data_IF_040392036044
#
_entry.id   IF_040392036044
#
_cell.length_a   1.000
_cell.length_b   1.000
_cell.length_c   1.000
_cell.angle_alpha   90.00
_cell.angle_beta   90.00
_cell.angle_gamma   90.00
#
_symmetry.space_group_name_H-M   'P 1'
#
loop_
_entity.id
_entity.type
_entity.pdbx_description
1 polymer ?
#
# COMPACT_ATOMS: atom_id res chain seq x y z
N UNK A 1 -19.11 27.42 34.32
CA UNK A 1 -18.74 28.21 33.23
C UNK A 1 -17.47 27.77 33.09
N UNK A 2 -16.78 27.18 31.98
CA UNK A 2 -15.37 27.15 31.12
C UNK A 2 -15.45 26.42 30.05
N UNK A 3 -15.55 27.37 29.27
CA UNK A 3 -16.18 26.58 27.66
C UNK A 3 -14.60 26.19 27.12
N UNK A 4 -14.55 24.99 27.03
CA UNK A 4 -13.30 25.15 26.37
C UNK A 4 -13.88 25.07 24.81
N UNK A 5 -13.20 25.80 23.94
CA UNK A 5 -13.01 25.97 22.77
C UNK A 5 -12.11 24.64 22.08
N UNK A 6 -12.87 23.18 21.55
CA UNK A 6 -12.85 22.95 20.82
C UNK A 6 -12.75 23.20 19.69
N UNK A 7 -11.47 23.90 19.18
CA UNK A 7 -11.60 23.96 17.68
C UNK A 7 -12.44 22.68 16.86
N UNK A 8 -13.28 22.60 16.15
CA UNK A 8 -13.70 22.32 15.20
C UNK A 8 -12.77 22.78 13.96
N UNK A 9 -12.05 21.58 13.56
CA UNK A 9 -11.18 21.64 11.80
C UNK A 9 -12.73 21.27 11.15
N UNK A 10 -13.35 22.23 10.64
CA UNK A 10 -13.45 22.34 9.68
C UNK A 10 -12.95 21.65 8.73
N UNK A 11 -13.30 20.21 8.02
CA UNK A 11 -12.52 20.11 6.81
C UNK A 11 -13.29 20.97 6.30
N UNK A 12 -12.89 21.57 5.09
CA UNK A 12 -12.91 22.51 4.26
C UNK A 12 -13.08 21.26 3.21
N UNK A 13 -13.86 21.17 2.74
CA UNK A 13 -14.22 20.16 1.45
C UNK A 13 -14.65 21.06 0.40
N UNK A 14 -12.87 21.41 0.05
CA UNK A 14 -12.39 21.35 -1.50
C UNK A 14 -12.35 20.20 -1.69
N UNK A 15 -13.14 18.83 -2.31
CA UNK A 15 -13.30 17.97 -3.24
C UNK A 15 -12.53 18.56 -4.35
N UNK A 16 -11.29 17.85 -4.25
CA UNK A 16 -11.03 17.91 -5.71
C UNK A 16 -11.44 17.16 -6.69
N UNK A 17 -12.41 18.04 -7.64
CA UNK A 17 -12.77 16.93 -8.20
C UNK A 17 -11.81 15.90 -9.50
N UNK A 18 -11.97 15.03 -9.47
CA UNK A 18 -11.47 14.07 -10.75
C UNK A 18 -12.07 14.94 -11.72
N UNK A 19 -11.19 15.44 -12.69
CA UNK A 19 -11.21 16.22 -14.03
C UNK A 19 -10.62 14.79 -14.81
N UNK A 20 -11.40 14.14 -15.55
CA UNK A 20 -11.15 12.97 -16.74
C UNK A 20 -10.29 13.99 -17.70
N UNK A 21 -8.96 13.85 -17.78
CA UNK A 21 -8.48 14.15 -19.13
C UNK A 21 -8.67 13.54 -20.00
N UNK A 22 -9.34 14.96 -21.32
CA UNK A 22 -10.23 14.30 -22.51
C UNK A 22 -9.78 12.49 -22.73
N UNK A 23 -10.61 12.21 -23.27
CA UNK A 23 -10.18 10.46 -23.50
C UNK A 23 -9.60 10.38 -24.88
N UNK A 24 -8.49 9.83 -24.56
CA UNK A 24 -7.55 9.89 -26.06
C UNK A 24 -8.23 8.28 -26.36
N UNK A 25 -9.23 8.94 -27.01
CA UNK A 25 -10.30 7.69 -27.76
C UNK A 25 -9.66 7.03 -28.55
N UNK A 26 -8.14 7.35 -29.39
CA UNK A 26 -8.24 7.04 -30.78
C UNK A 26 -7.01 6.74 -30.80
N UNK A 27 -6.11 5.82 -29.32
CA UNK A 27 -4.65 5.28 -29.73
C UNK A 27 -4.94 4.15 -28.58
N UNK A 28 -5.77 3.84 -28.01
CA UNK A 28 -5.95 2.55 -27.03
C UNK A 28 -5.90 1.82 -27.97
N UNK A 29 -6.92 2.06 -28.65
CA UNK A 29 -7.59 0.70 -30.04
C UNK A 29 -5.90 -0.01 -31.38
N UNK A 30 -5.23 0.33 -31.12
CA UNK A 30 -4.11 -0.27 -32.17
C UNK A 30 -3.50 -0.78 -31.34
N UNK A 31 -3.10 -1.45 -29.76
CA UNK A 31 -2.57 -2.49 -29.48
C UNK A 31 -3.01 -3.68 -30.56
N UNK A 32 -2.28 -4.41 -30.97
CA UNK A 32 -2.40 -5.65 -31.57
C UNK A 32 -2.60 -6.79 -31.02
N UNK A 33 -3.81 -7.28 -31.19
CA UNK A 33 -4.12 -8.65 -30.64
C UNK A 33 -3.42 -9.70 -31.21
N UNK A 34 -2.42 -10.05 -30.90
CA UNK A 34 -1.75 -10.54 -31.85
C UNK A 34 -0.44 -11.39 -30.60
N UNK A 35 -1.30 -11.75 -29.66
CA UNK A 35 -0.21 -12.80 -29.03
C UNK A 35 -1.38 -14.43 -28.68
N UNK A 36 -0.76 -15.10 -29.41
CA UNK A 36 -0.84 -16.94 -29.04
C UNK A 36 -0.46 -16.88 -27.35
N UNK A 37 -1.75 -16.15 -26.55
CA UNK A 37 -1.66 -16.33 -25.08
C UNK A 37 -1.92 -18.20 -25.31
N UNK A 38 -1.01 -18.58 -24.75
CA UNK A 38 -0.99 -19.87 -24.11
C UNK A 38 -2.51 -20.41 -23.65
N UNK A 39 -3.65 -21.12 -23.37
CA UNK A 39 -4.89 -21.18 -22.66
C UNK A 39 -3.91 -22.17 -21.68
N UNK A 40 -4.27 -21.75 -20.71
CA UNK A 40 -3.74 -22.33 -19.02
C UNK A 40 -5.36 -22.59 -18.25
N UNK A 41 -4.82 -23.81 -18.14
CA UNK A 41 -6.17 -24.48 -17.41
C UNK A 41 -6.43 -23.51 -15.92
N UNK A 42 -7.39 -23.26 -15.31
CA UNK A 42 -8.33 -22.32 -13.75
C UNK A 42 -7.54 -23.49 -12.70
N UNK A 43 -7.10 -24.95 -13.51
CA UNK A 43 -6.81 -25.87 -12.53
C UNK A 43 -4.95 -26.28 -12.40
N UNK A 44 -4.23 -24.78 -12.65
CA UNK A 44 -2.80 -24.48 -12.41
C UNK A 44 -2.55 -24.58 -11.06
N UNK A 45 -1.58 -24.66 -10.26
CA UNK A 45 -1.58 -24.07 -8.95
C UNK A 45 -0.60 -22.79 -8.94
N UNK A 46 -0.88 -21.94 -7.86
CA UNK A 46 0.06 -20.97 -7.85
C UNK A 46 0.72 -20.25 -6.36
N UNK A 47 1.73 -20.13 -6.54
CA UNK A 47 2.87 -20.05 -5.51
C UNK A 47 2.83 -18.84 -4.72
N UNK A 48 2.64 -18.88 -2.98
CA UNK A 48 2.78 -17.18 -2.34
C UNK A 48 3.15 -17.81 -1.38
N UNK A 49 3.11 -16.78 -0.19
CA UNK A 49 3.77 -17.34 1.44
C UNK A 49 2.46 -16.66 2.08
N UNK A 50 1.69 -17.72 3.19
CA UNK A 50 1.51 -17.48 4.81
C UNK A 50 1.99 -16.92 5.90
N UNK A 51 1.87 -16.45 5.93
CA UNK A 51 2.37 -16.13 7.43
C UNK A 51 1.40 -16.20 8.68
N UNK A 52 2.12 -17.06 9.52
CA UNK A 52 1.43 -17.06 11.03
C UNK A 52 2.10 -16.38 12.28
N UNK A 53 1.17 -15.52 12.25
CA UNK A 53 1.63 -14.53 13.84
C UNK A 53 1.85 -15.21 14.86
N UNK A 54 3.24 -15.01 15.87
CA UNK A 54 3.08 -15.70 17.31
C UNK A 54 1.63 -14.52 17.99
N UNK A 55 1.82 -13.48 17.50
CA UNK A 55 0.24 -12.79 18.02
C UNK A 55 -0.58 -12.14 17.35
N UNK A 56 -1.79 -11.75 17.63
CA UNK A 56 -2.98 -11.02 16.32
C UNK A 56 -2.23 -9.49 15.96
N UNK A 57 -2.64 -9.99 14.33
CA UNK A 57 -2.09 -8.76 13.39
C UNK A 57 -3.35 -8.10 12.75
N UNK A 58 -4.66 -8.47 13.52
CA UNK A 58 -6.08 -8.12 12.73
C UNK A 58 -5.64 -6.48 13.21
N UNK A 59 -7.05 -5.82 12.41
CA UNK A 59 -7.08 -4.27 12.43
C UNK A 59 -8.02 -4.50 13.92
N UNK A 60 -7.95 -3.50 14.47
CA UNK A 60 -8.47 -3.62 15.94
C UNK A 60 -10.19 -3.08 15.63
N UNK A 61 -11.02 -3.04 16.15
CA UNK A 61 -12.73 -2.07 16.33
C UNK A 61 -13.00 -1.92 17.82
N UNK A 62 -13.64 -1.03 18.27
CA UNK A 62 -14.50 -0.91 19.43
C UNK A 62 -15.63 0.27 19.09
N UNK A 63 -16.63 0.11 19.98
CA UNK A 63 -17.38 1.33 19.97
C UNK A 63 -17.23 2.18 20.92
N UNK A 64 -16.74 3.41 20.79
CA UNK A 64 -17.25 4.34 21.51
C UNK A 64 -18.17 4.41 22.33
N UNK A 65 -17.94 5.50 23.67
CA UNK A 65 -19.61 5.94 24.12
C UNK A 65 -20.54 6.65 23.46
N UNK A 66 -19.92 7.12 22.55
CA UNK A 66 -21.08 8.19 21.37
C UNK A 66 -21.52 7.34 20.36
N UNK A 67 -21.11 5.80 20.15
CA UNK A 67 -22.10 4.96 19.06
C UNK A 67 -21.18 5.51 18.35
N UNK A 68 -19.75 5.62 17.89
CA UNK A 68 -19.03 6.00 16.87
C UNK A 68 -18.01 4.81 17.02
N UNK A 69 -18.13 4.33 15.77
CA UNK A 69 -16.72 2.87 15.67
C UNK A 69 -15.32 3.87 15.82
N UNK A 70 -14.46 2.98 16.43
CA UNK A 70 -13.35 3.38 16.50
C UNK A 70 -12.82 2.36 16.03
N UNK A 71 -11.16 2.64 15.21
CA UNK A 71 -10.75 1.91 14.12
C UNK A 71 -8.89 1.90 15.05
N UNK A 72 -8.28 1.02 15.27
CA UNK A 72 -7.12 0.45 15.42
C UNK A 72 -6.21 0.20 14.44
N UNK A 73 -5.61 0.43 13.63
CA UNK A 73 -4.58 -0.18 12.37
C UNK A 73 -4.26 -1.84 13.13
N UNK A 74 -3.93 -2.43 11.67
CA UNK A 74 -3.16 -4.13 12.19
C UNK A 74 -1.84 -3.70 13.00
N UNK A 75 -1.48 -5.00 14.34
CA UNK A 75 -0.40 -5.28 14.74
C UNK A 75 0.51 -5.06 13.56
N UNK A 76 2.04 -4.90 13.62
CA UNK A 76 3.14 -5.10 12.73
C UNK A 76 3.77 -6.67 12.91
N UNK A 77 3.47 -7.10 12.28
CA UNK A 77 3.80 -8.53 12.25
C UNK A 77 5.29 -8.82 12.18
N UNK A 78 6.11 -8.99 13.47
CA UNK A 78 7.66 -9.39 13.36
C UNK A 78 8.31 -10.80 13.99
N UNK A 79 6.88 -11.86 14.24
CA UNK A 79 7.49 -12.79 14.69
C UNK A 79 6.36 -13.71 14.37
N UNK A 80 6.52 -14.77 14.15
CA UNK A 80 5.93 -15.95 13.67
C UNK A 80 7.04 -17.32 12.37
N UNK A 81 5.71 -17.93 11.96
CA UNK A 81 6.16 -18.51 10.56
C UNK A 81 5.74 -18.13 9.54
N UNK A 82 6.63 -18.21 8.41
CA UNK A 82 6.24 -18.27 7.17
C UNK A 82 6.64 -19.28 6.65
N UNK A 83 5.20 -19.60 5.20
CA UNK A 83 5.31 -20.96 4.81
C UNK A 83 4.48 -20.73 3.41
N UNK A 84 5.72 -21.15 2.51
CA UNK A 84 5.18 -21.21 0.93
C UNK A 84 3.94 -22.03 0.62
N UNK A 85 3.15 -21.83 0.48
CA UNK A 85 1.92 -22.16 -0.20
C UNK A 85 2.18 -22.50 -1.41
N UNK A 86 2.09 -23.74 -2.16
CA UNK A 86 1.16 -24.23 -3.52
C UNK A 86 -0.06 -24.84 -3.37
N UNK A 87 -1.10 -24.25 -4.19
CA UNK A 87 -2.24 -24.77 -4.08
C UNK A 87 -3.03 -24.15 -5.53
N UNK A 88 -3.82 -24.95 -6.19
CA UNK A 88 -4.52 -25.06 -7.37
C UNK A 88 -5.32 -23.36 -6.94
N UNK A 89 -5.60 -22.45 -7.86
CA UNK A 89 -5.96 -21.40 -8.36
C UNK A 89 -7.36 -21.26 -7.78
N UNK A 90 -8.02 -22.24 -7.96
CA UNK A 90 -9.70 -22.55 -7.25
C UNK A 90 -9.54 -22.76 -5.59
N UNK A 91 -8.46 -23.23 -5.38
CA UNK A 91 -8.74 -23.08 -3.80
C UNK A 91 -8.35 -22.05 -2.78
N UNK A 92 -7.38 -21.19 -3.87
CA UNK A 92 -7.20 -19.37 -2.93
C UNK A 92 -7.88 -18.64 -2.31
N UNK A 93 -9.44 -18.73 -2.69
CA UNK A 93 -9.94 -18.47 -1.92
C UNK A 93 -10.13 -18.89 -0.06
N UNK A 94 -9.92 -20.38 -0.16
CA UNK A 94 -9.86 -20.78 1.36
C UNK A 94 -9.30 -20.29 2.18
N UNK A 95 -7.71 -19.80 1.79
CA UNK A 95 -6.88 -19.05 2.32
C UNK A 95 -7.10 -17.59 2.81
N UNK A 96 -8.16 -16.62 2.14
CA UNK A 96 -8.95 -15.85 2.20
C UNK A 96 -10.02 -16.00 3.40
N UNK A 97 -10.78 -16.60 3.27
CA UNK A 97 -11.94 -17.04 4.31
C UNK A 97 -11.56 -17.67 5.73
N UNK A 98 -10.80 -19.36 5.50
CA UNK A 98 -9.90 -19.53 6.94
C UNK A 98 -9.11 -18.75 7.71
N UNK A 99 -8.66 -17.63 6.86
CA UNK A 99 -8.10 -16.98 7.63
C UNK A 99 -8.14 -16.22 9.16
N UNK A 100 -7.30 -16.56 10.40
CA UNK A 100 -7.50 -16.36 11.40
C UNK A 100 -6.87 -14.53 12.03
N UNK A 101 -6.97 -14.27 12.90
CA UNK A 101 -6.38 -13.08 13.61
C UNK A 101 -5.06 -13.18 13.30
N UNK A 102 -4.50 -13.90 13.47
CA UNK A 102 -2.68 -14.21 13.34
C UNK A 102 -2.38 -14.43 11.89
N UNK A 103 -3.29 -14.27 10.95
CA UNK A 103 -2.94 -14.73 9.32
C UNK A 103 -2.50 -13.81 8.61
N UNK A 104 -1.56 -13.25 7.49
CA UNK A 104 -1.72 -13.01 6.47
C UNK A 104 -0.95 -13.05 5.13
N UNK A 105 -1.12 -12.50 4.36
CA UNK A 105 0.20 -13.51 2.99
C UNK A 105 0.74 -12.12 2.58
N UNK A 106 1.35 -12.59 1.91
CA UNK A 106 2.41 -12.28 1.02
C UNK A 106 2.56 -12.60 -0.57
N UNK A 107 2.83 -12.30 -1.52
CA UNK A 107 2.52 -12.77 -3.15
C UNK A 107 4.04 -13.07 -3.74
N UNK A 108 5.17 -12.33 -2.77
CA UNK A 108 6.54 -13.17 -2.84
C UNK A 108 6.90 -14.32 -2.19
N UNK A 109 8.03 -15.08 -2.24
CA UNK A 109 8.62 -16.26 -1.37
C UNK A 109 9.59 -16.10 -0.91
N UNK A 110 9.99 -16.43 0.05
CA UNK A 110 11.61 -16.43 1.06
C UNK A 110 11.91 -16.97 -0.14
N UNK A 111 13.82 -16.08 -0.54
CA UNK A 111 14.39 -16.80 -1.60
C UNK A 111 15.68 -17.61 -1.30
N UNK A 112 15.78 -17.99 0.36
CA UNK A 112 16.16 -18.86 0.63
C UNK A 112 15.56 -20.21 1.33
N UNK A 113 14.47 -19.79 2.07
CA UNK A 113 13.47 -20.72 2.22
C UNK A 113 12.40 -20.97 1.25
N UNK A 114 12.46 -21.20 -0.23
CA UNK A 114 11.13 -21.13 -1.12
C UNK A 114 10.34 -22.44 -0.94
N UNK A 115 11.06 -23.53 -0.24
CA UNK A 115 9.68 -24.37 -0.15
C UNK A 115 9.43 -24.71 1.38
N UNK A 116 10.26 -24.56 2.81
CA UNK A 116 10.40 -25.04 3.50
C UNK A 116 9.35 -24.05 4.70
N UNK A 117 9.24 -24.31 5.74
CA UNK A 117 8.51 -23.15 6.86
C UNK A 117 9.78 -23.25 7.45
N UNK A 118 9.90 -21.06 7.89
CA UNK A 118 10.87 -20.56 8.30
C UNK A 118 10.49 -19.81 9.53
N UNK A 119 11.25 -19.78 10.48
CA UNK A 119 10.92 -18.34 11.34
C UNK A 119 11.07 -16.97 10.77
N UNK A 120 10.36 -16.20 11.04
CA UNK A 120 9.74 -14.76 10.81
C UNK A 120 10.78 -14.45 11.97
N UNK A 121 12.12 -13.13 11.73
CA UNK A 121 12.10 -12.12 12.91
C UNK A 121 12.51 -10.56 12.30
N UNK A 122 13.31 -9.89 13.22
CA UNK A 122 13.42 -8.73 12.87
C UNK A 122 14.74 -8.52 12.28
N UNK A 123 15.06 -7.79 11.55
CA UNK A 123 16.73 -7.68 10.81
C UNK A 123 17.65 -7.48 11.97
N UNK A 124 17.58 -7.33 12.92
CA UNK A 124 18.72 -7.40 14.20
C UNK A 124 18.72 -8.36 14.90
N UNK A 125 18.12 -9.44 14.41
CA UNK A 125 17.88 -11.02 15.25
C UNK A 125 18.40 -12.13 13.43
N UNK A 126 17.86 -11.15 12.77
CA UNK A 126 18.21 -12.46 11.40
C UNK A 126 19.49 -13.40 11.85
N UNK A 127 20.53 -12.80 11.63
CA UNK A 127 21.70 -13.08 12.27
C UNK A 127 22.07 -14.11 13.31
N UNK A 128 21.24 -13.85 13.99
CA UNK A 128 21.52 -14.74 15.45
C UNK A 128 20.86 -15.73 15.52
N UNK A 129 19.73 -16.22 14.76
CA UNK A 129 19.00 -17.45 14.88
C UNK A 129 18.87 -17.84 13.17
N UNK A 130 19.71 -19.68 13.33
CA UNK A 130 19.76 -20.15 12.17
C UNK A 130 18.16 -20.34 11.41
N UNK A 131 18.13 -20.27 10.37
CA UNK A 131 17.05 -20.29 9.58
C UNK A 131 15.60 -19.51 9.66
N UNK A 132 16.39 -18.09 10.25
CA UNK A 132 15.12 -17.31 10.60
C UNK A 132 15.34 -15.92 9.57
N UNK A 133 14.25 -15.46 8.89
CA UNK A 133 14.19 -14.19 8.22
C UNK A 133 14.09 -13.28 8.82
N UNK A 134 14.07 -11.83 8.46
CA UNK A 134 13.73 -10.66 8.26
C UNK A 134 12.35 -10.47 6.78
N UNK A 135 11.09 -9.92 7.49
CA UNK A 135 10.60 -9.58 6.17
C UNK A 135 10.72 -8.41 5.43
N UNK A 136 11.74 -8.67 5.34
CA UNK A 136 12.27 -7.23 3.97
C UNK A 136 12.45 -7.51 2.46
N UNK A 137 12.56 -6.73 1.79
CA UNK A 137 12.54 -6.77 0.51
C UNK A 137 13.70 -7.83 -0.20
N UNK A 138 15.12 -7.51 0.41
CA UNK A 138 15.92 -8.27 0.45
C UNK A 138 15.96 -9.69 0.47
N UNK A 139 15.09 -10.42 1.22
CA UNK A 139 14.92 -11.77 1.57
C UNK A 139 13.92 -12.63 0.37
N UNK A 140 13.00 -11.43 0.00
CA UNK A 140 12.14 -11.90 -0.53
C UNK A 140 12.50 -11.63 -1.91
N UNK A 141 11.33 -12.61 -2.99
CA UNK A 141 11.24 -12.56 -4.34
C UNK A 141 9.77 -12.84 -4.63
N UNK A 142 9.62 -13.12 -5.86
CA UNK A 142 8.25 -13.79 -6.55
C UNK A 142 8.79 -15.06 -6.91
N UNK A 143 8.11 -15.74 -7.34
CA UNK A 143 7.95 -17.40 -7.02
C UNK A 143 8.95 -17.45 -8.71
N UNK A 144 9.97 -17.72 -8.96
CA UNK A 144 10.52 -18.11 -10.02
C UNK A 144 10.53 -19.87 -10.34
N UNK A 145 11.09 -20.56 -11.72
CA UNK A 145 11.01 -21.73 -11.60
C UNK A 145 12.41 -22.15 -11.34
N UNK A 146 12.29 -22.73 -10.07
CA UNK A 146 13.35 -23.11 -9.73
C UNK A 146 13.63 -24.69 -9.35
N UNK A 147 12.71 -25.66 -9.90
CA UNK A 147 12.92 -26.54 -10.19
C UNK A 147 11.22 -27.30 -10.78
N UNK A 148 11.34 -28.35 -11.01
CA UNK A 148 9.96 -28.60 -11.94
C UNK A 148 8.60 -28.71 -10.73
N UNK A 149 9.12 -28.83 -9.31
CA UNK A 149 8.28 -28.74 -8.28
C UNK A 149 7.31 -27.23 -8.00
N UNK A 150 8.43 -26.16 -8.20
CA UNK A 150 7.37 -24.99 -8.27
C UNK A 150 7.08 -24.38 -9.41
N UNK A 151 5.88 -24.36 -10.44
CA UNK A 151 5.59 -23.49 -11.11
C UNK A 151 6.21 -22.31 -11.17
N UNK A 152 6.52 -21.32 -12.14
CA UNK A 152 7.03 -19.72 -12.19
C UNK A 152 5.25 -19.42 -12.03
N UNK A 153 4.04 -19.79 -11.46
CA UNK A 153 2.81 -18.94 -11.44
C UNK A 153 3.11 -18.19 -9.73
N UNK A 154 2.02 -17.30 -9.79
CA UNK A 154 1.82 -16.61 -8.87
C UNK A 154 0.56 -15.57 -8.89
N UNK A 155 0.16 -14.57 -7.91
CA UNK A 155 -0.42 -13.93 -7.80
C UNK A 155 -0.06 -12.25 -7.68
N UNK A 156 -0.70 -11.85 -8.78
CA UNK A 156 -0.90 -10.41 -8.81
C UNK A 156 -1.89 -9.50 -7.99
N UNK A 157 -1.42 -9.12 -7.01
CA UNK A 157 -2.75 -8.51 -6.47
C UNK A 157 -2.30 -7.16 -6.19
N UNK A 158 -3.59 -6.44 -6.46
CA UNK A 158 -4.19 -5.13 -7.02
C UNK A 158 -4.92 -4.46 -5.75
N UNK A 159 -4.47 -3.58 -4.98
CA UNK A 159 -5.14 -2.92 -3.97
C UNK A 159 -5.89 -1.80 -4.48
N UNK A 160 -6.94 -1.80 -4.36
CA UNK A 160 -8.03 -0.57 -4.42
C UNK A 160 -8.49 0.39 -3.33
N UNK A 161 -7.76 0.94 -2.71
CA UNK A 161 -8.22 1.96 -1.29
C UNK A 161 -8.34 3.21 -2.15
N UNK A 162 -9.40 4.03 -2.33
CA UNK A 162 -9.77 5.05 -3.02
C UNK A 162 -9.39 6.37 -1.77
N UNK A 163 -8.66 7.57 -1.95
CA UNK A 163 -8.11 8.52 -1.14
C UNK A 163 -9.50 9.69 -1.42
N UNK A 164 -10.28 9.55 -1.87
CA UNK A 164 -11.05 10.95 -2.08
C UNK A 164 -10.74 11.83 -2.96
N UNK A 165 -9.71 11.75 -3.57
CA UNK A 165 -9.29 12.54 -5.08
C UNK A 165 -8.95 11.63 -5.84
N UNK A 166 -8.90 10.17 -6.26
CA UNK A 166 -8.66 9.66 -7.66
C UNK A 166 -10.31 8.91 -7.93
N UNK A 167 -10.47 8.62 -9.05
CA UNK A 167 -11.71 7.61 -9.27
C UNK A 167 -12.18 6.85 -8.45
N UNK A 168 -12.96 6.82 -7.81
CA UNK A 168 -13.22 5.96 -7.15
C UNK A 168 -14.13 4.43 -8.31
N UNK A 169 -14.08 3.35 -7.53
CA UNK A 169 -15.16 1.87 -8.64
C UNK A 169 -15.77 1.61 -7.78
N UNK A 170 -17.41 1.62 -8.20
CA UNK A 170 -18.39 0.96 -7.44
C UNK A 170 -18.35 -0.59 -7.07
N UNK A 171 -18.03 -1.22 -7.78
CA UNK A 171 -17.22 -2.80 -7.89
C UNK A 171 -15.94 -3.16 -8.36
N UNK A 172 -15.61 -4.43 -7.75
CA UNK A 172 -14.36 -4.94 -8.47
C UNK A 172 -14.54 -5.40 -9.56
N UNK A 173 -15.64 -4.91 -10.20
CA UNK A 173 -16.11 -5.92 -11.90
C UNK A 173 -15.32 -4.60 -12.62
N UNK A 174 -16.27 -3.20 -12.05
CA UNK A 174 -16.33 -1.93 -12.91
C UNK A 174 -14.44 -1.22 -12.58
N UNK A 175 -13.82 -1.88 -11.39
CA UNK A 175 -12.54 -1.63 -11.75
C UNK A 175 -11.46 -2.53 -13.08
N UNK A 176 -12.33 -3.90 -12.70
CA UNK A 176 -11.63 -4.34 -14.17
C UNK A 176 -12.01 -4.36 -15.47
N UNK A 177 -13.24 -3.70 -15.45
CA UNK A 177 -13.52 -3.14 -17.06
C UNK A 177 -12.49 -1.90 -17.42
N UNK A 178 -11.99 -0.97 -16.06
CA UNK A 178 -11.29 -0.23 -16.46
C UNK A 178 -10.08 -0.85 -16.66
N UNK A 179 -9.42 -1.76 -15.67
CA UNK A 179 -7.75 -2.10 -15.88
C UNK A 179 -7.99 -2.74 -17.48
N UNK A 180 -9.24 -3.71 -18.14
CA UNK A 180 -9.34 -4.06 -19.93
C UNK A 180 -9.08 -3.20 -20.38
N UNK A 181 -9.52 -2.01 -20.48
CA UNK A 181 -9.48 -0.81 -21.67
C UNK A 181 -7.90 -0.54 -21.48
N UNK A 182 -6.91 -0.77 -20.63
CA UNK A 182 -5.65 -0.02 -20.39
C UNK A 182 -4.75 -1.68 -20.84
N UNK A 183 -5.38 -2.79 -20.42
CA UNK A 183 -4.60 -4.11 -21.20
C UNK A 183 -5.86 -4.88 -21.23
N UNK A 184 -6.05 -5.21 -22.36
CA UNK A 184 -6.87 -6.27 -23.11
C UNK A 184 -6.82 -7.27 -22.28
N UNK A 185 -5.33 -7.80 -22.31
CA UNK A 185 -5.50 -9.85 -21.66
C UNK A 185 -6.45 -9.70 -20.30
N UNK A 186 -6.61 -9.13 -20.09
CA UNK A 186 -7.52 -8.64 -18.41
C UNK A 186 -8.76 -8.89 -18.58
N UNK A 187 -8.98 -8.82 -19.85
CA UNK A 187 -10.54 -9.54 -19.97
C UNK A 187 -11.32 -11.00 -19.99
N UNK A 188 -9.75 -11.96 -20.12
CA UNK A 188 -9.87 -13.11 -20.05
C UNK A 188 -9.08 -13.96 -18.89
N UNK A 189 -8.41 -12.97 -18.18
CA UNK A 189 -8.04 -13.42 -16.66
C UNK A 189 -8.98 -13.81 -15.47
N UNK A 190 -8.64 -15.30 -15.15
CA UNK A 190 -9.83 -15.45 -13.89
C UNK A 190 -9.10 -14.33 -12.66
N UNK A 191 -9.95 -13.96 -11.84
CA UNK A 191 -9.71 -12.61 -11.19
C UNK A 191 -10.69 -13.15 -9.75
N UNK A 192 -9.63 -13.02 -8.29
CA UNK A 192 -10.46 -13.06 -7.22
C UNK A 192 -11.09 -11.88 -6.46
N UNK A 193 -11.68 -10.94 -5.89
CA UNK A 193 -12.39 -10.04 -5.49
C UNK A 193 -12.70 -10.05 -4.08
N UNK A 194 -12.35 -9.48 -3.18
CA UNK A 194 -12.54 -9.08 -2.06
C UNK A 194 -12.78 -7.93 -1.73
N UNK A 195 -13.82 -7.24 -0.71
CA UNK A 195 -14.01 -5.97 -0.27
C UNK A 195 -12.82 -5.91 1.10
N UNK A 196 -12.41 -4.90 1.45
CA UNK A 196 -11.58 -4.82 2.24
C UNK A 196 -12.19 -5.16 3.62
N UNK A 197 -11.44 -5.53 4.64
CA UNK A 197 -11.83 -6.57 6.08
C UNK A 197 -12.59 -5.51 6.66
N UNK A 198 -12.42 -4.13 7.06
CA UNK A 198 -12.85 -3.67 7.26
C UNK A 198 -14.45 -2.71 7.34
N UNK A 199 -14.58 -3.06 5.80
CA UNK A 199 -15.83 -2.65 5.39
C UNK A 199 -17.35 -3.53 6.04
N UNK A 200 -16.58 -4.90 6.39
CA UNK A 200 -17.53 -5.71 7.16
C UNK A 200 -17.75 -5.33 8.43
N UNK A 201 -17.45 -4.25 9.32
CA UNK A 201 -17.55 -3.99 10.57
C UNK A 201 -19.06 -3.00 10.64
N UNK A 202 -19.52 -3.45 11.88
CA UNK A 202 -20.89 -2.89 11.83
C UNK A 202 -21.65 -2.89 13.12
N UNK A 203 -22.48 -1.83 13.71
CA UNK A 203 -23.55 -1.91 14.78
C UNK A 203 -23.92 -3.15 14.76
N UNK A 204 -24.28 -3.61 15.54
CA UNK A 204 -25.13 -5.04 15.74
C UNK A 204 -26.99 -4.36 15.85
N UNK A 205 -27.19 -5.07 15.02
CA UNK A 205 -28.64 -4.61 13.98
C UNK A 205 -28.35 -3.96 12.91
N UNK A 206 -27.66 -3.29 12.48
CA UNK A 206 -27.05 -2.68 11.65
C UNK A 206 -27.03 -3.52 10.01
N UNK A 207 -26.66 -2.94 9.27
CA UNK A 207 -25.76 -3.66 8.08
C UNK A 207 -24.60 -2.56 7.82
N UNK A 208 -23.82 -3.86 7.03
CA UNK A 208 -22.17 -3.39 6.90
C UNK A 208 -22.28 -1.96 5.41
N UNK A 209 -22.13 -1.38 5.86
CA UNK A 209 -21.86 -0.29 5.29
C UNK A 209 -20.93 -0.69 3.25
N UNK A 210 -21.19 -0.51 2.12
CA UNK A 210 -20.38 -0.77 0.99
C UNK A 210 -19.15 -0.12 1.00
N UNK A 211 -18.11 -1.45 0.72
CA UNK A 211 -16.88 -0.79 0.83
C UNK A 211 -16.22 0.02 -0.37
N UNK A 212 -15.93 0.76 -0.11
CA UNK A 212 -15.12 1.86 -0.67
C UNK A 212 -13.78 0.82 -1.79
N UNK A 213 -12.75 0.57 -0.86
CA UNK A 213 -11.97 -0.29 -1.35
C UNK A 213 -12.24 -2.24 -1.33
N UNK A 214 -11.34 -2.64 -2.29
CA UNK A 214 -11.21 -3.87 -2.54
C UNK A 214 -9.95 -4.55 -3.01
N UNK A 215 -9.27 -5.46 -2.46
CA UNK A 215 -7.96 -6.47 -3.08
C UNK A 215 -8.64 -7.26 -4.14
N UNK A 216 -7.49 -7.03 -5.73
CA UNK A 216 -8.48 -7.57 -7.15
C UNK A 216 -7.35 -9.03 -6.84
N UNK A 217 -7.36 -9.86 -6.92
CA UNK A 217 -6.08 -11.14 -6.84
C UNK A 217 -6.35 -11.89 -8.30
N UNK A 218 -5.21 -11.60 -9.36
CA UNK A 218 -4.86 -12.57 -10.79
C UNK A 218 -3.97 -13.53 -10.49
N UNK A 219 -4.25 -14.85 -10.97
CA UNK A 219 -3.13 -15.26 -10.88
C UNK A 219 -2.50 -15.31 -12.74
N UNK A 220 -1.27 -15.29 -12.42
CA UNK A 220 -0.21 -15.18 -13.48
C UNK A 220 0.66 -16.21 -14.10
N UNK A 221 0.79 -16.04 -14.79
CA UNK A 221 2.13 -17.29 -15.44
C UNK A 221 3.59 -16.91 -15.04
N UNK A 222 3.92 -15.32 -15.23
CA UNK A 222 5.47 -15.68 -14.74
C UNK A 222 5.55 -14.36 -13.18
N UNK A 223 5.29 -15.24 -12.28
CA UNK A 223 5.74 -14.45 -10.98
C UNK A 223 6.44 -13.16 -11.26
N UNK A 224 7.63 -13.36 -11.71
CA UNK A 224 8.98 -13.07 -11.37
C UNK A 224 8.82 -11.71 -12.44
N UNK A 225 7.95 -11.39 -13.06
CA UNK A 225 7.66 -10.60 -13.75
C UNK A 225 6.78 -9.34 -13.12
N UNK A 226 6.25 -9.54 -12.42
CA UNK A 226 5.21 -8.49 -11.45
C UNK A 226 5.61 -7.29 -11.06
N UNK A 227 7.07 -7.16 -10.72
CA UNK A 227 7.73 -6.53 -10.73
C UNK A 227 7.72 -5.16 -11.78
N UNK A 228 7.89 -5.90 -13.01
CA UNK A 228 8.79 -5.25 -14.19
C UNK A 228 6.80 -4.84 -14.44
N UNK A 229 5.40 -5.38 -14.54
CA UNK A 229 4.46 -5.19 -15.11
C UNK A 229 3.94 -4.21 -14.18
N UNK A 230 4.02 -4.15 -12.70
CA UNK A 230 3.35 -2.84 -12.29
C UNK A 230 3.83 -2.06 -12.25
N UNK A 231 5.15 -1.49 -12.48
CA UNK A 231 5.71 -0.38 -12.91
C UNK A 231 5.46 -0.02 -14.15
N UNK A 232 5.31 -0.80 -15.02
CA UNK A 232 4.78 -0.52 -16.93
C UNK A 232 2.94 -0.12 -16.67
N UNK A 233 2.64 -0.98 -16.09
CA UNK A 233 1.16 -0.89 -15.86
C UNK A 233 0.46 0.35 -15.15
N UNK A 234 0.99 1.07 -13.99
CA UNK A 234 1.16 2.07 -13.24
C UNK A 234 1.08 3.45 -14.61
N UNK A 235 2.15 3.30 -15.05
CA UNK A 235 2.15 4.13 -16.20
C UNK A 235 0.95 4.07 -17.21
N UNK A 236 0.69 3.01 -17.84
CA UNK A 236 -0.04 3.34 -18.46
C UNK A 236 -1.50 3.32 -17.74
N UNK A 237 -1.83 3.31 -16.64
CA UNK A 237 -2.98 3.82 -16.36
C UNK A 237 -2.87 5.21 -16.28
N UNK A 238 -2.47 5.74 -16.29
CA UNK A 238 -1.86 7.42 -15.45
C UNK A 238 -1.97 7.77 -17.64
N UNK A 239 -1.45 7.04 -18.68
CA UNK A 239 -1.66 7.14 -19.98
C UNK A 239 -3.35 7.33 -20.37
N UNK A 240 -3.77 6.46 -19.46
CA UNK A 240 -5.07 5.87 -19.89
C UNK A 240 -6.75 7.06 -18.88
N UNK A 241 -6.03 8.14 -18.38
CA UNK A 241 -6.41 9.23 -17.61
C UNK A 241 -7.19 8.73 -15.99
N UNK A 242 -6.32 7.88 -15.66
CA UNK A 242 -6.27 7.59 -14.42
C UNK A 242 -5.51 7.84 -13.40
N UNK A 243 -4.58 8.54 -13.60
CA UNK A 243 -3.49 9.37 -12.97
C UNK A 243 -4.33 10.08 -12.12
N UNK A 244 -3.52 10.64 -11.10
CA UNK A 244 -4.00 11.99 -9.65
C UNK A 244 -2.82 12.63 -8.81
N UNK A 245 -3.01 13.84 -8.44
CA UNK A 245 -2.32 13.89 -6.97
C UNK A 245 -2.87 14.18 -6.05
N UNK A 246 -2.17 13.44 -4.64
CA UNK A 246 -2.41 13.42 -3.81
C UNK A 246 -1.34 14.58 -2.74
N UNK A 247 -1.31 15.43 -2.33
CA UNK A 247 -0.51 16.37 -1.52
C UNK A 247 -0.78 15.87 -0.06
N UNK A 248 1.00 15.52 0.53
CA UNK A 248 1.35 15.53 1.39
C UNK A 248 1.60 16.23 2.32
N UNK A 249 0.92 16.34 4.05
CA UNK A 249 1.26 17.67 4.81
C UNK A 249 1.97 18.88 4.57
N UNK A 250 3.19 18.36 4.14
CA UNK A 250 3.77 19.46 3.81
C UNK A 250 4.27 20.07 2.05
N UNK A 251 2.66 19.52 1.75
CA UNK A 251 2.78 19.98 0.18
C UNK A 251 2.94 19.22 -0.69
N UNK A 252 3.59 18.13 -0.54
CA UNK A 252 4.63 17.55 -1.72
C UNK A 252 3.75 16.59 -2.68
N UNK A 253 4.16 16.70 -3.66
CA UNK A 253 3.06 16.01 -4.95
C UNK A 253 3.10 14.53 -5.31
N UNK A 254 2.38 13.97 -4.61
CA UNK A 254 2.64 12.51 -4.95
C UNK A 254 1.51 11.70 -6.09
N UNK A 255 2.36 11.58 -6.92
CA UNK A 255 1.48 10.72 -8.24
C UNK A 255 0.97 9.60 -7.59
N UNK A 256 -0.19 9.35 -8.02
CA UNK A 256 -1.21 8.32 -7.83
C UNK A 256 -2.09 7.58 -9.02
N UNK A 257 -2.61 6.59 -8.78
CA UNK A 257 -3.30 5.44 -9.91
C UNK A 257 -4.70 4.93 -9.40
N UNK A 258 -5.44 4.20 -9.86
CA UNK A 258 -6.26 3.69 -9.01
C UNK A 258 -6.16 2.42 -8.27
N UNK A 259 -5.11 2.01 -8.39
CA UNK A 259 -4.20 1.35 -7.07
C UNK A 259 -2.93 1.46 -6.54
N UNK A 260 -2.71 0.85 -5.59
CA UNK A 260 -1.64 1.56 -4.66
C UNK A 260 -0.19 0.52 -5.58
N UNK A 261 0.73 0.88 -5.84
CA UNK A 261 1.73 0.57 -6.96
C UNK A 261 2.65 -0.27 -6.26
N UNK A 262 2.55 0.00 -4.59
CA UNK A 262 3.67 -0.53 -3.42
C UNK A 262 3.33 -1.82 -3.40
N UNK A 263 2.20 -2.40 -3.38
CA UNK A 263 1.76 -4.12 -3.41
C UNK A 263 2.67 -4.75 -4.45
N UNK A 264 3.41 -4.21 -5.31
CA UNK A 264 4.49 -5.31 -5.96
C UNK A 264 5.62 -5.39 -5.39
N UNK A 265 5.64 -5.16 -4.38
CA UNK A 265 6.86 -5.63 -3.80
C UNK A 265 6.45 -6.85 -2.77
N UNK A 266 7.34 -8.08 -2.97
CA UNK A 266 7.49 -9.33 -2.88
C UNK A 266 7.23 -9.37 -1.69
N UNK A 267 7.51 -8.47 -0.43
CA UNK A 267 7.61 -8.89 1.19
C UNK A 267 5.99 -8.35 1.84
N UNK A 268 5.37 -7.38 0.74
CA UNK A 268 4.34 -6.73 0.84
C UNK A 268 3.21 -7.97 1.53
N UNK A 269 2.96 -7.12 2.65
CA UNK A 269 1.65 -8.30 3.67
C UNK A 269 0.39 -7.64 3.14
N UNK A 270 -0.69 -8.78 2.55
CA UNK A 270 -1.86 -8.27 2.75
C UNK A 270 -2.54 -9.14 4.23
N UNK A 271 -2.90 -7.90 4.85
CA UNK A 271 -3.83 -8.62 5.84
C UNK A 271 -5.55 -9.20 5.89
N UNK A 272 -5.82 -10.26 5.33
CA UNK A 272 -6.88 -10.93 4.65
C UNK A 272 -7.33 -11.23 6.00
N UNK A 273 -6.84 -11.33 7.26
CA UNK A 273 -7.62 -11.86 8.45
C UNK A 273 -8.53 -10.98 9.02
N UNK A 274 -10.01 -11.21 9.66
CA UNK A 274 -10.87 -11.08 10.07
C UNK A 274 -10.81 -10.18 11.44
N UNK A 275 -11.58 -8.86 11.09
CA UNK A 275 -10.86 -7.39 12.54
C UNK A 275 -11.37 -8.76 13.51
N UNK A 276 -10.44 -7.72 15.46
CA UNK A 276 -10.72 -8.28 16.19
C UNK A 276 -12.00 -7.23 16.93
N UNK A 277 -12.89 -7.51 17.43
CA UNK A 277 -13.91 -6.53 17.49
C UNK A 277 -13.25 -6.56 19.27
N UNK A 278 -13.89 -5.53 19.86
CA UNK A 278 -13.92 -5.33 21.18
C UNK A 278 -14.96 -4.61 21.91
N UNK A 279 -15.06 -5.23 23.04
CA UNK A 279 -16.88 -5.03 23.72
C UNK A 279 -17.45 -5.15 22.97
N UNK A 280 -18.88 -5.18 23.29
CA UNK A 280 -19.65 -5.30 22.40
C UNK A 280 -20.29 -4.48 21.41
N UNK A 281 -21.64 -4.76 20.70
CA UNK A 281 -22.30 -3.64 20.14
C UNK A 281 -21.83 -3.60 18.92
N UNK A 282 -20.83 -4.45 18.37
CA UNK A 282 -20.46 -4.70 17.16
C UNK A 282 -19.89 -5.88 16.80
N UNK A 283 -20.72 -5.96 15.20
CA UNK A 283 -20.63 -7.24 14.44
C UNK A 283 -20.10 -7.31 13.07
N UNK A 284 -19.44 -8.35 12.57
CA UNK A 284 -18.68 -8.70 11.69
C UNK A 284 -19.51 -9.23 10.67
N UNK A 285 -19.81 -9.01 9.67
CA UNK A 285 -19.99 -9.61 8.54
C UNK A 285 -18.89 -10.15 7.29
N UNK A 286 -17.87 -10.67 6.60
CA UNK A 286 -17.12 -10.95 6.18
C UNK A 286 -17.70 -10.53 4.56
N UNK A 287 -16.69 -9.33 3.94
CA UNK A 287 -16.97 -9.06 2.62
C UNK A 287 -17.16 -10.24 1.69
N UNK A 288 -17.54 -10.46 0.39
CA UNK A 288 -18.53 -11.33 -0.20
C UNK A 288 -17.17 -11.55 -1.47
N UNK A 289 -16.74 -12.53 -1.73
CA UNK A 289 -16.12 -12.74 -2.59
C UNK A 289 -16.32 -13.04 -3.96
N UNK A 290 -15.94 -12.44 -4.91
CA UNK A 290 -16.32 -12.31 -6.37
C UNK A 290 -15.58 -13.03 -6.43
N UNK A 291 -15.81 -13.42 -8.07
CA UNK A 291 -14.95 -14.53 -8.64
C UNK A 291 -15.34 -14.56 -10.48
N UNK A 292 -14.10 -14.40 -11.23
CA UNK A 292 -14.51 -14.73 -12.75
C UNK A 292 -13.58 -16.06 -13.11
N UNK A 293 -13.66 -16.58 -13.74
CA UNK A 293 -13.19 -18.10 -14.46
C UNK A 293 -12.46 -17.15 -15.76
N UNK A 294 -11.19 -17.99 -16.06
CA UNK A 294 -10.52 -17.61 -17.01
C UNK A 294 -8.70 -17.62 -17.25
N UNK A 295 -8.04 -17.07 -17.81
CA UNK A 295 -6.54 -18.26 -18.28
C UNK A 295 -6.41 -17.21 -16.91
N UNK A 296 -4.52 -17.51 -16.59
CA UNK A 296 -3.40 -16.72 -16.06
C UNK A 296 -3.35 -15.49 -16.46
N UNK A 297 -3.27 -14.31 -16.50
CA UNK A 297 -2.06 -13.22 -16.84
C UNK A 297 -1.13 -14.00 -17.74
N UNK A 298 -0.92 -13.26 -19.17
CA UNK A 298 0.69 -13.04 -19.45
C UNK A 298 0.64 -12.09 -19.07
N UNK A 299 1.88 -11.48 -17.96
CA UNK A 299 2.46 -9.88 -17.83
C UNK A 299 3.16 -9.95 -18.82
N UNK A 300 4.32 -10.74 -19.42
CA UNK A 300 5.19 -10.46 -20.75
C UNK A 300 4.49 -10.02 -21.85
N UNK A 301 2.99 -9.75 -22.29
CA UNK A 301 1.79 -9.23 -22.79
C UNK A 301 2.59 -7.83 -22.55
N UNK A 302 2.24 -7.21 -21.54
CA UNK A 302 2.35 -5.70 -20.93
C UNK A 302 3.97 -5.45 -21.78
N UNK A 303 3.95 -4.76 -22.63
CA UNK A 303 5.15 -4.28 -23.81
C UNK A 303 5.28 -2.67 -22.82
N UNK A 304 6.59 -2.75 -22.89
CA UNK A 304 7.26 -1.49 -22.16
C UNK A 304 6.79 -0.06 -23.28
N UNK A 305 6.88 0.95 -22.21
CA UNK A 305 6.52 2.41 -23.34
C UNK A 305 7.50 3.23 -24.23
N UNK A 306 7.22 2.68 -25.05
CA UNK A 306 7.88 3.85 -26.50
C UNK A 306 8.30 5.22 -26.11
N UNK A 307 9.39 5.57 -26.97
CA UNK A 307 10.13 6.95 -26.78
C UNK A 307 8.97 8.07 -26.28
N UNK A 308 7.92 8.25 -27.29
CA UNK A 308 6.70 8.97 -27.58
C UNK A 308 6.07 9.00 -26.41
N UNK A 309 5.37 7.73 -25.45
CA UNK A 309 4.71 7.31 -24.53
C UNK A 309 5.12 7.59 -23.30
N UNK A 310 6.93 7.57 -23.62
CA UNK A 310 7.58 8.07 -21.90
C UNK A 310 7.52 9.80 -21.94
N UNK A 311 7.24 10.27 -23.12
CA UNK A 311 7.17 11.58 -23.23
C UNK A 311 5.94 12.40 -23.13
N UNK A 312 4.81 11.73 -23.26
CA UNK A 312 3.26 11.75 -23.21
C UNK A 312 3.17 11.96 -21.65
N UNK A 313 3.95 10.47 -21.10
CA UNK A 313 3.50 10.13 -19.32
C UNK A 313 4.09 11.72 -18.58
N UNK A 314 5.19 11.92 -19.18
CA UNK A 314 6.28 12.74 -18.36
C UNK A 314 4.80 14.17 -18.43
N UNK A 315 4.47 14.33 -19.75
CA UNK A 315 3.64 15.74 -19.86
C UNK A 315 2.67 15.55 -19.11
N UNK A 316 1.83 14.71 -19.25
CA UNK A 316 0.44 14.14 -18.25
C UNK A 316 0.76 14.60 -16.56
N UNK A 317 1.72 13.88 -16.09
CA UNK A 317 2.82 13.79 -14.79
C UNK A 317 2.91 15.39 -14.61
N UNK A 318 4.03 16.22 -15.34
CA UNK A 318 3.90 17.61 -15.26
C UNK A 318 2.46 18.86 -15.36
N UNK A 319 1.59 18.09 -16.22
CA UNK A 319 0.46 19.13 -16.03
C UNK A 319 -0.73 18.76 -14.75
N UNK A 320 -0.73 17.16 -14.60
CA UNK A 320 -0.97 17.06 -13.00
C UNK A 320 -0.63 17.97 -11.57
N UNK A 321 0.71 17.72 -11.88
CA UNK A 321 1.12 18.53 -10.43
C UNK A 321 1.26 20.34 -10.86
N UNK A 322 1.10 20.67 -12.18
CA UNK A 322 0.70 22.48 -12.43
C UNK A 322 -0.54 22.49 -11.94
N UNK A 323 -1.53 21.55 -12.41
CA UNK A 323 -3.17 21.90 -11.83
C UNK A 323 -3.15 21.63 -10.20
N UNK A 324 -2.30 20.74 -9.22
CA UNK A 324 -2.46 20.69 -8.12
C UNK A 324 -1.20 21.42 -7.56
N UNK A 325 -0.35 22.60 -8.17
CA UNK A 325 0.42 23.79 -7.49
C UNK A 325 -0.59 24.63 -6.44
N UNK A 326 -1.50 25.23 -7.05
CA UNK A 326 -2.23 25.84 -6.19
C UNK A 326 -2.60 25.41 -4.49
N UNK A 327 -3.05 24.60 -4.69
CA UNK A 327 -3.35 23.53 -3.20
C UNK A 327 -2.13 23.32 -3.01
N UNK A 328 -1.03 22.60 -3.49
CA UNK A 328 -0.25 21.89 -2.61
C UNK A 328 0.96 23.47 -2.13
N UNK A 329 0.66 24.56 -2.76
CA UNK A 329 0.98 25.67 -2.08
C UNK A 329 0.75 26.31 -0.63
N UNK A 330 -0.85 26.15 -0.83
CA UNK A 330 -1.69 26.32 0.37
C UNK A 330 -1.44 25.67 1.93
N UNK A 331 -1.16 24.15 1.37
CA UNK A 331 -0.96 23.00 2.01
C UNK A 331 0.50 23.34 2.99
N UNK A 332 1.42 23.36 2.05
CA UNK A 332 3.01 24.28 2.65
C UNK A 332 2.95 24.96 3.46
N UNK A 333 2.32 26.18 2.66
CA UNK A 333 1.85 27.47 3.83
C UNK A 333 1.56 26.68 4.90
N UNK A 334 0.44 26.43 5.53
CA UNK A 334 -0.20 25.63 6.97
C UNK A 334 0.84 24.74 7.36
N UNK A 335 1.53 24.39 6.58
CA UNK A 335 2.77 23.13 7.45
C UNK A 335 3.89 24.62 7.99
N UNK A 336 4.23 24.79 7.10
CA UNK A 336 5.34 26.08 8.04
C UNK A 336 4.83 27.03 8.51
N UNK A 337 3.53 27.32 8.72
CA UNK A 337 3.40 27.93 10.00
C UNK A 337 3.15 27.00 11.28
N UNK A 338 2.35 26.23 11.13
CA UNK A 338 2.52 25.03 12.28
C UNK A 338 4.27 24.64 12.33
N UNK A 339 5.01 24.37 11.64
CA UNK A 339 6.27 24.25 12.02
C UNK A 339 6.75 25.22 13.30
N UNK A 340 6.73 26.54 12.53
CA UNK A 340 7.31 27.89 13.43
C UNK A 340 6.37 27.91 14.20
N UNK A 341 5.61 27.69 14.92
CA UNK A 341 5.07 27.46 16.09
C UNK A 341 5.25 26.50 17.04
N UNK A 342 5.92 25.32 16.39
CA UNK A 342 6.45 24.57 17.04
C UNK A 342 7.56 23.68 17.09
N UNK A 343 8.51 24.51 16.41
CA UNK A 343 9.89 24.56 16.10
C UNK A 343 10.45 25.58 16.77
N UNK A 344 11.26 25.81 17.74
CA UNK A 344 12.01 26.93 18.24
C UNK A 344 13.42 26.81 17.53
N UNK A 345 13.94 27.71 17.06
CA UNK A 345 15.25 28.04 16.37
C UNK A 345 15.45 27.61 15.22
N UNK A 346 14.21 27.71 14.33
CA UNK A 346 14.00 26.81 12.85
C UNK A 346 14.21 28.19 12.10
N UNK A 347 15.07 27.75 11.72
CA UNK A 347 15.71 29.26 10.26
C UNK A 347 14.68 29.22 8.93
N UNK A 348 14.68 30.58 8.25
CA UNK A 348 13.85 30.78 6.98
C UNK A 348 14.28 29.35 5.80
N UNK A 349 15.63 29.52 6.21
CA UNK A 349 16.43 28.63 4.89
C UNK A 349 16.06 27.04 5.20
N UNK A 350 15.63 26.56 6.74
CA UNK A 350 15.40 25.67 7.28
C UNK A 350 13.97 25.25 6.35
N UNK A 351 12.80 26.04 6.80
CA UNK A 351 11.59 25.84 6.06
C UNK A 351 11.59 26.26 4.89
N UNK A 352 12.28 26.54 4.26
CA UNK A 352 12.21 26.59 2.97
C UNK A 352 12.36 25.40 1.99
N UNK A 353 13.64 24.71 3.01
CA UNK A 353 13.91 23.69 2.75
C UNK A 353 12.70 22.02 3.02
N UNK A 354 11.87 22.65 3.45
CA UNK A 354 10.78 21.60 4.42
C UNK A 354 9.57 21.40 3.18
N UNK A 355 9.55 22.34 2.55
CA UNK A 355 8.36 22.75 1.43
C UNK A 355 8.37 21.57 0.19
N UNK A 356 7.64 20.75 0.36
CA UNK A 356 6.97 19.13 -0.71
C UNK A 356 8.29 18.49 -0.66
N UNK A 357 9.57 18.75 0.56
CA UNK A 357 10.78 17.73 0.48
C UNK A 357 10.70 16.80 0.80
N UNK A 358 11.88 15.83 0.90
CA UNK A 358 12.52 14.82 1.93
C UNK A 358 13.31 15.08 2.69
N UNK A 359 13.55 16.31 2.94
CA UNK A 359 14.98 16.05 3.57
C UNK A 359 14.70 17.27 5.07
N UNK A 360 15.16 16.72 6.11
CA UNK A 360 14.41 17.55 7.35
C UNK A 360 15.85 18.24 8.12
N UNK A 361 16.09 19.38 8.27
CA UNK A 361 17.37 20.31 8.80
C UNK A 361 16.89 19.72 10.53
N UNK A 362 18.54 19.96 10.45
CA UNK A 362 18.95 19.31 12.06
C UNK A 362 18.22 19.54 13.17
N UNK A 363 17.89 21.09 12.93
CA UNK A 363 16.94 21.12 14.23
C UNK A 363 15.13 20.85 13.95
N UNK A 364 14.68 19.97 13.50
CA UNK A 364 13.04 19.60 12.77
C UNK A 364 13.24 18.82 14.27
N UNK A 365 12.13 19.03 14.57
CA UNK A 365 11.44 18.30 16.18
C UNK A 365 11.13 17.23 15.59
N UNK A 366 11.19 15.76 16.02
CA UNK A 366 10.54 14.58 16.07
C UNK A 366 9.97 13.97 17.09
N UNK A 367 8.67 13.06 17.49
CA UNK A 367 8.00 12.89 18.49
C UNK A 367 8.78 11.20 18.13
N UNK A 368 9.26 11.30 19.75
CA UNK A 368 9.45 9.42 20.02
C UNK A 368 8.65 9.00 20.22
N UNK A 369 8.12 7.45 20.38
CA UNK A 369 7.56 6.54 21.02
C UNK A 369 6.89 6.61 22.57
N UNK A 370 8.02 7.60 23.01
CA UNK A 370 7.85 7.98 24.59
C UNK A 370 6.66 9.07 24.63
N UNK A 371 6.91 9.88 23.42
CA UNK A 371 6.31 11.21 23.26
C UNK A 371 7.33 12.40 23.59
N UNK A 372 8.74 12.01 23.71
CA UNK A 372 9.56 13.03 24.07
C UNK A 372 9.49 14.02 22.75
N UNK A 373 9.72 15.39 22.71
CA UNK A 373 10.01 15.79 21.30
C UNK A 373 11.65 16.15 21.17
N UNK A 374 12.45 15.73 19.85
CA UNK A 374 13.73 15.99 20.28
C UNK A 374 14.59 16.20 18.73
N UNK A 375 15.39 16.59 18.99
CA UNK A 375 15.84 17.24 17.30
C UNK A 375 16.00 16.05 16.30
N UNK A 376 16.19 16.95 14.90
CA UNK A 376 16.87 15.38 13.84
C UNK A 376 18.63 15.35 14.81
N UNK A 377 19.22 16.67 15.15
CA UNK A 377 20.57 16.59 15.56
C UNK A 377 20.66 15.72 16.76
N UNK A 378 20.01 15.48 17.88
CA UNK A 378 19.74 15.06 19.17
C UNK A 378 19.97 12.96 18.62
N UNK A 379 18.78 12.77 17.43
CA UNK A 379 18.86 11.61 16.84
C UNK A 379 20.10 11.21 16.51
N UNK A 380 20.80 12.00 15.63
CA UNK A 380 22.18 11.89 15.14
C UNK A 380 23.43 11.37 16.06
N UNK A 381 23.11 12.60 16.87
CA UNK A 381 24.47 12.42 18.26
C UNK A 381 24.10 11.37 18.94
N UNK A 382 22.83 11.04 19.17
CA UNK A 382 22.55 9.25 19.97
C UNK A 382 23.14 8.35 19.39
N UNK A 383 23.47 8.45 18.05
CA UNK A 383 23.84 7.12 17.02
C UNK A 383 23.16 6.10 16.76
N UNK A 384 22.08 5.96 17.67
CA UNK A 384 21.15 4.53 17.67
C UNK A 384 20.14 5.10 16.74
N UNK A 385 19.50 3.57 16.68
CA UNK A 385 17.82 3.72 16.26
C UNK A 385 17.11 3.91 17.08
N UNK A 386 16.39 4.72 16.51
CA UNK A 386 15.27 5.23 17.34
C UNK A 386 13.51 5.13 16.72
N UNK A 387 12.80 4.54 17.24
CA UNK A 387 11.43 4.24 17.10
C UNK A 387 10.79 6.10 17.24
N UNK A 388 9.73 6.74 16.12
CA UNK A 388 9.15 7.97 16.77
C UNK A 388 8.00 7.99 15.54
N UNK A 389 7.29 8.96 15.78
CA UNK A 389 5.96 9.04 15.11
C UNK A 389 6.94 9.69 13.47
N UNK A 390 5.56 9.86 12.49
CA UNK A 390 6.01 9.78 11.01
C UNK A 390 6.41 11.35 11.40
N UNK A 391 7.70 11.92 10.57
CA UNK A 391 7.79 13.41 10.60
C UNK A 391 7.36 14.24 10.08
N UNK A 392 6.11 13.89 9.51
CA UNK A 392 5.32 15.09 8.61
C UNK A 392 4.21 14.92 8.91
N UNK A 393 3.41 13.44 8.80
CA UNK A 393 1.96 13.20 9.52
C UNK A 393 1.66 13.70 11.02
N UNK A 394 2.90 13.42 12.02
CA UNK A 394 2.90 13.62 13.15
C UNK A 394 2.45 12.20 14.03
N UNK A 395 2.62 12.54 15.57
CA UNK A 395 2.32 11.43 16.26
C UNK A 395 0.57 11.15 16.09
N UNK A 396 -0.37 12.09 15.83
CA UNK A 396 -1.69 11.71 15.36
C UNK A 396 -1.90 10.66 14.42
N UNK A 397 -0.77 10.32 13.21
CA UNK A 397 -0.61 9.55 12.95
C UNK A 397 -0.95 7.78 13.36
N UNK A 398 0.43 7.92 14.24
CA UNK A 398 0.62 6.63 15.15
C UNK A 398 2.28 7.00 15.93
N UNK A 399 2.40 6.98 17.13
CA UNK A 399 3.76 7.54 17.63
C UNK A 399 4.63 6.48 17.29
N UNK A 400 4.77 5.33 16.56
CA UNK A 400 5.76 4.42 15.98
C UNK A 400 5.99 4.23 14.92
N UNK A 401 5.26 5.11 14.11
CA UNK A 401 5.18 5.01 12.31
C UNK A 401 6.25 5.29 11.76
N UNK A 402 7.49 5.53 12.01
CA UNK A 402 8.81 5.76 11.30
C UNK A 402 9.39 5.38 12.45
N UNK A 403 10.95 5.35 12.14
CA UNK A 403 12.14 4.68 12.49
C UNK A 403 13.30 5.56 11.98
N UNK A 404 14.51 6.21 12.80
CA UNK A 404 15.30 6.98 12.64
C UNK A 404 16.66 5.57 12.99
N UNK A 405 17.51 5.62 11.32
CA UNK A 405 18.51 5.03 11.30
C UNK A 405 20.11 5.98 11.32
N UNK A 406 21.09 5.60 12.11
CA UNK A 406 21.91 7.07 11.94
C UNK A 406 23.16 5.87 10.94
N UNK A 407 22.64 4.92 10.21
CA UNK A 407 23.86 4.68 8.99
C UNK A 407 24.70 4.89 9.10
N UNK A 408 25.60 4.13 10.22
CA UNK A 408 27.05 4.75 10.59
C UNK A 408 28.07 4.55 9.55
N UNK A 409 27.98 4.05 8.12
CA UNK A 409 28.60 4.28 6.98
C UNK A 409 27.92 5.24 5.33
N UNK A 410 27.13 5.87 6.18
CA UNK A 410 26.62 6.60 5.32
C UNK A 410 25.58 7.80 5.60
N UNK A 411 24.69 8.70 5.13
CA UNK A 411 23.82 9.20 5.20
C UNK A 411 22.92 8.85 6.56
N UNK A 412 22.56 8.95 7.58
CA UNK A 412 21.53 9.27 8.16
C UNK A 412 20.19 9.09 7.66
N UNK A 413 18.73 8.33 7.92
CA UNK A 413 18.17 8.60 7.60
C UNK A 413 16.35 8.26 8.28
N UNK A 414 15.85 8.67 8.25
CA UNK A 414 14.12 8.13 9.14
C UNK A 414 13.44 7.46 7.83
N UNK A 415 13.34 6.49 8.66
CA UNK A 415 12.28 5.47 7.48
C UNK A 415 10.44 5.42 8.02
N UNK A 416 9.94 6.04 7.13
CA UNK A 416 8.69 5.94 7.88
C UNK A 416 7.94 5.12 7.15
N UNK A 417 6.57 4.29 7.45
CA UNK A 417 5.82 3.23 7.49
C UNK A 417 4.79 4.35 6.75
N UNK A 418 4.46 5.50 7.04
CA UNK A 418 3.14 5.99 6.93
C UNK A 418 2.94 6.34 4.89
N UNK A 419 1.81 5.83 4.57
CA UNK A 419 1.50 6.65 3.23
C UNK A 419 2.58 5.79 2.02
N UNK A 420 2.35 4.44 2.50
CA UNK A 420 3.17 3.83 1.42
C UNK A 420 4.75 3.35 1.79
N UNK A 421 5.23 4.48 2.71
CA UNK A 421 6.40 4.31 3.00
C UNK A 421 7.16 5.25 2.29
N UNK A 422 8.42 6.15 2.99
CA UNK A 422 9.10 7.48 2.49
C UNK A 422 10.69 6.86 3.60
N UNK A 423 11.44 7.38 2.76
CA UNK A 423 13.01 7.60 3.73
C UNK A 423 13.00 9.68 3.58
N UNK A 424 13.29 9.92 5.04
CA UNK A 424 13.66 11.34 5.10
C UNK A 424 15.32 11.42 5.82
#
# INVERSE_FOLDING_TARGET
MSGKNKSEFKLVSNVAKWIPITPFTSKINQIPMTHNTPKTDSNQDVVFTQHISKTDISKTFCLTKDNVIDKKPAARYYSGIGETITCPWAEFPDYLTKATTKNALTFGINKYEPSDPYEVTTKAKENKIDGAYARIKDNFTYPQLVDDIHPPHGILMLDHDPDGVGKSFASPAEFIEHLTRVFPDIARTAYIARGSVSAGVHIEGEQPKPSAGFHVYLPVNTASDIPRFGKVFFKRMILGGFGYIVLAKNGRMDIRSAFDSCVFSPERLDFVAPPLLIGAGLAYTPPEITSQKGDFLYTNGLQELTADERKEYSSIVAELRNEARPESKKVEDAFIQNIRATHEHISEDDLALLRGSETLPRNYKVVTENGELITVQQLIDNGDEVVIADPISGISYGGTTAKFYPNKDGKPFINSFAHHGRKY
#
